data_IF_906898146706
#
_entry.id   IF_906898146706
#
_cell.length_a   1.000
_cell.length_b   1.000
_cell.length_c   1.000
_cell.angle_alpha   90.00
_cell.angle_beta   90.00
_cell.angle_gamma   90.00
#
_symmetry.space_group_name_H-M   'P 1'
#
loop_
_entity.id
_entity.type
_entity.pdbx_description
1 polymer ?
#
# COMPACT_ATOMS: atom_id res chain seq x y z
N UNK A 1 -15.33 9.30 27.03
CA UNK A 1 -16.21 8.60 28.30
C UNK A 1 -16.43 9.85 29.59
N UNK A 2 -17.79 10.44 29.68
CA UNK A 2 -17.53 11.24 30.35
C UNK A 2 -17.25 10.66 32.36
N UNK A 3 -16.84 11.73 33.16
CA UNK A 3 -16.64 11.06 34.42
C UNK A 3 -17.72 10.58 35.22
N UNK A 4 -19.37 11.10 34.88
CA UNK A 4 -20.31 10.60 35.37
C UNK A 4 -20.64 9.09 34.80
N UNK A 5 -19.91 8.12 33.36
CA UNK A 5 -20.12 7.49 32.69
C UNK A 5 -18.98 6.33 33.61
N UNK A 6 -17.98 6.98 34.03
CA UNK A 6 -16.70 6.58 34.28
C UNK A 6 -17.27 5.85 35.62
N UNK A 7 -17.61 6.80 36.55
CA UNK A 7 -18.44 6.33 38.01
C UNK A 7 -18.98 5.47 37.89
N UNK A 8 -20.72 5.61 37.03
CA UNK A 8 -21.68 4.31 36.45
C UNK A 8 -20.67 3.21 36.20
N UNK A 9 -19.79 3.11 34.79
CA UNK A 9 -19.07 2.04 34.20
C UNK A 9 -17.80 1.39 35.00
N UNK A 10 -17.28 1.95 35.98
CA UNK A 10 -15.83 1.40 36.35
C UNK A 10 -14.55 1.45 35.77
N UNK A 11 -15.06 1.63 34.48
CA UNK A 11 -13.97 1.79 33.28
C UNK A 11 -13.70 3.34 33.51
N UNK A 12 -12.01 3.60 33.39
CA UNK A 12 -11.13 4.54 32.84
C UNK A 12 -10.79 5.20 31.76
N UNK A 13 -11.25 6.16 31.24
CA UNK A 13 -11.10 6.77 29.87
C UNK A 13 -9.10 6.85 29.49
N UNK A 14 -8.94 6.92 28.03
CA UNK A 14 -7.79 7.14 27.63
C UNK A 14 -6.31 5.99 28.49
N UNK A 15 -6.91 4.99 29.00
CA UNK A 15 -6.39 3.87 30.05
C UNK A 15 -6.40 2.57 29.67
N UNK A 16 -5.05 1.85 29.76
CA UNK A 16 -4.91 0.80 29.43
C UNK A 16 -5.18 -0.16 29.92
N UNK A 17 -6.22 -1.45 29.96
CA UNK A 17 -6.53 -2.67 30.71
C UNK A 17 -5.66 -3.68 30.00
N UNK A 18 -4.77 -4.64 30.78
CA UNK A 18 -4.47 -5.70 30.64
C UNK A 18 -5.68 -6.72 30.63
N UNK A 19 -5.62 -7.90 29.33
CA UNK A 19 -6.22 -9.01 29.38
C UNK A 19 -5.41 -10.23 29.37
N UNK A 20 -5.73 -10.21 30.84
CA UNK A 20 -5.44 -11.36 31.62
C UNK A 20 -5.98 -13.20 31.10
N UNK A 21 -7.18 -13.26 30.76
CA UNK A 21 -7.34 -14.21 30.12
C UNK A 21 -8.47 -14.10 28.76
N UNK A 22 -9.29 -15.08 28.20
CA UNK A 22 -10.44 -15.25 27.02
C UNK A 22 -10.90 -16.36 27.69
N UNK A 23 -12.55 -16.50 27.80
CA UNK A 23 -13.19 -17.87 28.05
C UNK A 23 -14.64 -17.63 27.06
N UNK A 24 -14.25 -19.16 26.63
CA UNK A 24 -16.17 -18.96 26.09
C UNK A 24 -16.98 -20.27 26.63
N UNK A 25 -17.60 -20.12 27.78
CA UNK A 25 -18.46 -21.26 28.03
C UNK A 25 -19.77 -21.20 27.26
N UNK A 26 -20.11 -22.06 26.78
CA UNK A 26 -21.24 -22.22 26.35
C UNK A 26 -21.31 -20.99 24.68
N UNK A 27 -22.32 -19.70 24.48
CA UNK A 27 -22.06 -19.24 23.92
C UNK A 27 -21.91 -17.67 24.45
N UNK A 28 -21.62 -17.53 25.91
CA UNK A 28 -21.23 -16.23 26.33
C UNK A 28 -19.76 -16.57 26.13
N UNK A 29 -19.39 -14.99 25.85
CA UNK A 29 -18.01 -14.61 25.93
C UNK A 29 -17.54 -13.69 26.51
N UNK A 30 -16.32 -14.29 27.54
CA UNK A 30 -16.11 -12.87 28.79
C UNK A 30 -14.33 -12.99 28.39
N UNK A 31 -13.98 -12.24 29.14
CA UNK A 31 -12.81 -11.61 29.10
C UNK A 31 -12.64 -11.40 30.59
N UNK A 32 -10.80 -11.74 31.16
CA UNK A 32 -10.95 -10.96 32.46
C UNK A 32 -9.70 -10.12 32.18
N UNK A 33 -9.88 -9.10 32.76
CA UNK A 33 -9.48 -7.61 32.86
C UNK A 33 -8.97 -7.20 33.90
N UNK A 34 -7.63 -6.72 34.03
CA UNK A 34 -6.83 -6.07 35.03
C UNK A 34 -6.42 -4.35 34.74
N UNK A 35 -7.41 -3.61 35.74
CA UNK A 35 -6.30 -2.37 35.99
C UNK A 35 -5.01 -2.48 36.72
N UNK A 36 -4.11 -1.39 35.84
CA UNK A 36 -2.66 -1.70 36.31
C UNK A 36 -2.67 -0.70 37.79
N UNK A 37 -3.64 0.14 37.71
CA UNK A 37 -3.79 0.65 39.49
C UNK A 37 -3.91 -0.53 40.35
N UNK A 38 -4.34 -1.56 40.03
CA UNK A 38 -4.60 -2.78 41.02
C UNK A 38 -5.91 -1.71 41.73
N UNK A 39 -7.19 -1.09 41.18
CA UNK A 39 -8.11 -0.71 42.03
C UNK A 39 -9.07 -0.48 41.07
N UNK A 40 -10.18 0.11 41.33
CA UNK A 40 -11.13 0.51 40.45
C UNK A 40 -11.60 -0.83 39.35
N UNK A 41 -12.61 -1.19 39.54
CA UNK A 41 -13.17 -2.36 38.55
C UNK A 41 -14.73 -2.04 37.55
N UNK A 42 -14.44 -3.00 36.90
CA UNK A 42 -16.12 -3.32 36.40
C UNK A 42 -17.52 -3.30 37.23
N UNK A 43 -18.54 -2.22 36.45
CA UNK A 43 -19.22 -1.92 37.51
C UNK A 43 -20.34 -3.16 36.73
N UNK A 44 -20.28 -3.81 35.62
CA UNK A 44 -21.62 -4.11 35.05
C UNK A 44 -21.46 -5.34 35.10
N UNK A 45 -22.54 -5.85 33.93
CA UNK A 45 -22.68 -7.70 34.01
C UNK A 45 -21.19 -8.00 34.07
N UNK A 46 -21.41 -9.19 35.02
CA UNK A 46 -19.94 -10.45 35.51
C UNK A 46 -19.07 -9.58 36.44
N UNK A 47 -19.89 -8.06 36.97
CA UNK A 47 -18.74 -8.27 38.41
C UNK A 47 -18.91 -8.52 38.94
N UNK A 48 -18.55 -8.46 40.20
CA UNK A 48 -18.42 -8.83 41.80
C UNK A 48 -19.70 -8.66 42.26
N UNK A 49 -20.53 -7.51 41.81
CA UNK A 49 -21.53 -6.93 42.30
C UNK A 49 -22.93 -7.60 41.32
N UNK A 50 -22.66 -7.92 40.66
CA UNK A 50 -24.20 -8.56 39.52
C UNK A 50 -24.23 -9.88 40.27
N UNK A 51 -25.24 -9.70 41.18
CA UNK A 51 -25.72 -10.94 41.66
C UNK A 51 -26.51 -11.97 40.76
N UNK A 52 -26.99 -10.89 39.42
CA UNK A 52 -28.00 -12.33 38.53
C UNK A 52 -27.31 -12.98 37.95
N UNK A 53 -26.44 -12.19 37.13
CA UNK A 53 -25.44 -12.92 36.00
C UNK A 53 -24.54 -14.52 36.58
N UNK A 54 -24.07 -14.13 37.07
CA UNK A 54 -23.16 -15.43 37.82
C UNK A 54 -24.22 -16.77 38.65
N UNK A 55 -23.75 -17.47 37.77
CA UNK A 55 -24.59 -18.75 37.40
C UNK A 55 -23.25 -19.40 38.38
N UNK A 56 -23.68 -20.46 39.69
CA UNK A 56 -23.10 -21.54 40.21
C UNK A 56 -21.66 -22.46 39.04
N UNK A 57 -22.39 -22.82 37.82
CA UNK A 57 -21.93 -23.17 37.06
C UNK A 57 -20.23 -22.02 36.21
N UNK A 58 -21.20 -21.05 36.08
CA UNK A 58 -20.04 -19.97 35.62
C UNK A 58 -18.86 -20.01 36.36
N UNK A 59 -18.92 -19.73 37.81
CA UNK A 59 -18.21 -19.59 38.76
C UNK A 59 -17.04 -20.41 39.14
N UNK A 60 -17.76 -22.00 38.97
CA UNK A 60 -16.71 -23.00 39.53
C UNK A 60 -16.20 -22.96 37.57
N UNK A 61 -16.25 -22.44 37.01
CA UNK A 61 -15.77 -23.15 35.09
C UNK A 61 -14.73 -21.59 34.81
N UNK A 62 -14.65 -20.65 35.65
CA UNK A 62 -13.79 -19.57 35.43
C UNK A 62 -13.07 -19.01 36.82
N UNK A 63 -13.07 -20.47 37.64
CA UNK A 63 -12.44 -20.37 39.01
C UNK A 63 -12.66 -18.83 39.61
N UNK A 64 -13.69 -18.24 39.65
CA UNK A 64 -14.28 -17.69 40.14
C UNK A 64 -15.33 -16.75 41.35
N UNK A 65 -15.10 -16.44 42.17
CA UNK A 65 -15.96 -16.28 43.18
C UNK A 65 -16.02 -14.23 43.65
N UNK A 66 -17.61 -14.29 43.43
CA UNK A 66 -17.82 -12.78 43.48
C UNK A 66 -17.72 -12.18 44.74
N UNK A 67 -17.95 -13.47 45.70
CA UNK A 67 -18.10 -12.63 47.02
C UNK A 67 -16.42 -12.22 47.73
N UNK A 68 -15.14 -13.06 47.54
CA UNK A 68 -14.19 -13.08 48.26
C UNK A 68 -13.53 -11.82 47.20
N UNK A 69 -14.10 -12.11 45.99
CA UNK A 69 -13.95 -10.30 44.81
C UNK A 69 -14.20 -9.33 45.87
N UNK A 70 -15.23 -9.46 46.36
CA UNK A 70 -15.84 -7.90 46.81
C UNK A 70 -15.31 -7.60 47.76
N UNK A 71 -14.54 -8.51 48.65
CA UNK A 71 -13.60 -8.58 49.81
C UNK A 71 -12.35 -7.66 49.91
N UNK A 72 -11.51 -7.42 48.56
CA UNK A 72 -10.34 -6.89 48.21
C UNK A 72 -10.33 -6.90 46.51
N UNK A 73 -10.69 -5.39 46.86
CA UNK A 73 -10.16 -4.83 44.78
C UNK A 73 -8.99 -4.99 44.71
N UNK A 74 -8.26 -5.76 44.02
CA UNK A 74 -6.80 -5.59 42.99
C UNK A 74 -7.27 -5.58 41.28
N UNK A 75 -8.16 -4.57 41.06
CA UNK A 75 -8.51 -4.10 40.16
C UNK A 75 -8.62 -5.34 38.97
N UNK A 76 -8.88 -6.52 39.56
CA UNK A 76 -9.14 -7.19 38.29
C UNK A 76 -10.91 -7.68 38.08
N UNK A 77 -11.41 -8.00 36.97
CA UNK A 77 -13.06 -8.12 36.68
C UNK A 77 -12.71 -9.24 35.53
N UNK A 78 -14.05 -9.67 35.76
CA UNK A 78 -14.62 -10.11 34.17
C UNK A 78 -15.79 -9.49 34.06
N UNK A 79 -15.71 -9.60 32.25
CA UNK A 79 -16.70 -8.22 31.61
C UNK A 79 -17.11 -9.05 30.52
N UNK A 80 -18.20 -9.15 29.89
CA UNK A 80 -18.55 -9.84 28.74
C UNK A 80 -18.18 -9.13 27.06
N UNK A 81 -17.85 -9.86 26.25
CA UNK A 81 -17.69 -9.67 25.28
C UNK A 81 -18.49 -8.00 24.22
N UNK A 82 -19.71 -8.16 24.53
CA UNK A 82 -20.43 -6.91 24.32
C UNK A 82 -20.20 -6.05 24.67
N UNK A 83 -19.51 -5.87 26.15
CA UNK A 83 -19.75 -4.17 26.82
C UNK A 83 -18.20 -3.95 26.51
N UNK A 84 -16.89 -5.46 26.38
CA UNK A 84 -16.40 -5.01 26.00
C UNK A 84 -16.31 -3.99 24.58
N UNK A 85 -16.76 -4.85 23.37
CA UNK A 85 -17.25 -4.03 21.91
C UNK A 85 -17.99 -2.61 22.58
N UNK A 86 -18.37 -2.44 23.36
CA UNK A 86 -19.41 -0.84 23.74
C UNK A 86 -18.19 0.17 24.31
N UNK A 87 -17.58 -0.34 24.77
CA UNK A 87 -16.62 0.20 26.15
C UNK A 87 -15.13 0.56 25.41
N UNK A 88 -14.84 -0.19 24.40
CA UNK A 88 -12.74 0.01 24.04
C UNK A 88 -12.82 0.26 22.48
N UNK A 89 -12.25 0.83 22.29
CA UNK A 89 -12.04 1.46 20.67
C UNK A 89 -10.66 0.60 20.12
N UNK A 90 -9.49 0.04 21.11
CA UNK A 90 -8.72 -0.29 20.97
C UNK A 90 -8.13 -1.73 21.83
N UNK A 91 -7.87 -3.06 21.32
CA UNK A 91 -7.14 -3.91 21.10
C UNK A 91 -5.87 -4.13 20.91
N UNK A 92 -4.99 -4.34 21.76
CA UNK A 92 -3.19 -4.37 21.36
C UNK A 92 -3.31 -5.63 21.63
N UNK A 93 -2.80 -6.59 20.35
CA UNK A 93 -1.93 -8.01 20.60
C UNK A 93 -0.63 -7.92 20.28
N UNK A 94 0.25 -8.44 20.69
CA UNK A 94 1.56 -9.03 20.99
C UNK A 94 1.50 -10.98 20.56
N UNK A 95 2.23 -11.28 19.66
CA UNK A 95 2.34 -12.65 19.43
C UNK A 95 3.84 -13.16 19.68
N UNK A 96 3.82 -14.10 20.05
CA UNK A 96 5.12 -15.02 19.76
C UNK A 96 5.77 -15.31 18.54
N UNK A 97 7.04 -14.31 18.06
CA UNK A 97 7.18 -14.53 16.73
C UNK A 97 7.85 -15.72 16.46
N UNK A 98 8.36 -16.73 16.89
CA UNK A 98 8.53 -18.27 17.26
C UNK A 98 7.53 -18.70 16.69
N UNK A 99 6.07 -18.34 16.34
CA UNK A 99 4.88 -18.88 15.99
C UNK A 99 5.06 -19.09 14.48
N UNK A 100 6.28 -18.39 13.38
CA UNK A 100 6.27 -18.65 11.99
C UNK A 100 7.41 -18.81 12.19
N UNK A 101 7.18 -19.75 11.00
CA UNK A 101 8.98 -21.03 11.28
C UNK A 101 9.40 -19.97 9.61
N UNK A 102 8.73 -19.14 9.05
CA UNK A 102 9.73 -18.57 7.89
C UNK A 102 9.61 -16.59 8.37
N UNK A 103 9.89 -16.12 8.45
CA UNK A 103 10.19 -14.55 8.17
C UNK A 103 11.27 -14.01 7.41
N UNK A 104 11.36 -12.78 7.43
CA UNK A 104 11.65 -11.64 6.74
C UNK A 104 12.12 -10.51 7.26
N UNK A 105 12.91 -9.28 6.92
CA UNK A 105 12.73 -8.61 7.74
C UNK A 105 13.89 -7.09 6.91
N UNK A 106 13.64 -6.38 6.28
CA UNK A 106 13.72 -5.52 5.46
C UNK A 106 14.00 -3.82 6.03
N UNK A 107 15.06 -3.21 6.53
CA UNK A 107 14.81 -2.31 6.90
C UNK A 107 15.46 -0.93 5.75
N UNK A 108 14.31 0.47 5.77
CA UNK A 108 14.49 0.93 4.49
C UNK A 108 14.42 2.45 4.61
N UNK A 109 14.46 3.08 4.01
CA UNK A 109 14.55 4.46 3.67
C UNK A 109 13.84 5.62 2.71
N UNK A 110 12.55 6.20 2.70
CA UNK A 110 11.85 6.87 1.78
C UNK A 110 12.15 7.74 2.15
N UNK A 111 12.86 8.40 1.23
CA UNK A 111 13.81 9.98 0.91
C UNK A 111 12.03 11.05 0.76
N UNK A 112 12.67 12.61 1.56
CA UNK A 112 11.98 13.85 1.03
C UNK A 112 11.87 13.70 -0.45
N UNK A 113 11.13 14.06 -1.03
CA UNK A 113 11.03 14.48 -2.61
C UNK A 113 10.69 13.16 -3.55
N UNK A 114 11.59 12.21 -3.48
CA UNK A 114 10.90 11.00 -3.83
C UNK A 114 9.65 10.56 -3.93
N UNK A 115 9.12 9.99 -5.39
CA UNK A 115 7.78 9.62 -5.49
C UNK A 115 6.76 11.08 -5.47
N UNK A 116 5.33 10.56 -5.66
CA UNK A 116 4.44 11.59 -5.45
C UNK A 116 3.99 11.85 -4.30
N UNK A 117 3.44 13.58 -3.80
CA UNK A 117 3.24 13.55 -2.86
C UNK A 117 2.01 13.00 -2.13
N UNK A 118 0.93 12.51 -2.96
CA UNK A 118 -0.14 11.93 -2.81
C UNK A 118 -0.42 10.79 -3.99
N UNK A 119 -0.88 9.72 -3.36
CA UNK A 119 -1.26 8.43 -3.99
C UNK A 119 -2.73 8.67 -5.24
N UNK A 120 -3.13 9.78 -5.87
CA UNK A 120 -4.05 10.14 -6.70
C UNK A 120 -3.95 9.33 -7.79
N UNK A 121 -2.63 9.57 -8.64
CA UNK A 121 -2.67 8.92 -10.30
C UNK A 121 -1.67 8.34 -10.10
N UNK A 122 -0.25 8.16 -9.54
CA UNK A 122 0.68 7.28 -9.67
C UNK A 122 1.62 6.93 -8.67
N UNK A 123 2.03 5.68 -8.52
CA UNK A 123 2.42 4.88 -7.06
C UNK A 123 3.63 4.77 -7.87
N UNK A 124 4.40 4.54 -9.37
CA UNK A 124 4.99 3.83 -9.20
C UNK A 124 6.54 3.97 -8.28
N UNK A 125 6.66 5.21 -8.04
CA UNK A 125 7.99 5.86 -7.20
C UNK A 125 7.93 5.44 -5.74
N UNK A 126 6.58 4.57 -5.29
CA UNK A 126 6.42 4.63 -4.16
C UNK A 126 7.42 3.19 -3.73
N UNK A 127 7.55 3.04 -2.20
CA UNK A 127 8.61 1.28 -2.38
C UNK A 127 7.92 0.44 -2.72
N UNK A 128 8.15 -0.35 -3.57
CA UNK A 128 7.49 -1.66 -3.64
C UNK A 128 8.42 -3.13 -3.91
N UNK A 129 7.49 -4.17 -3.03
CA UNK A 129 8.28 -5.36 -2.62
C UNK A 129 7.83 -6.53 -3.50
N UNK A 130 8.46 -7.54 -4.30
CA UNK A 130 7.84 -8.74 -4.82
C UNK A 130 7.58 -9.73 -3.36
N UNK A 131 6.95 -10.32 -3.44
CA UNK A 131 6.38 -11.73 -2.68
C UNK A 131 6.20 -12.45 -3.25
N UNK A 132 6.81 -13.39 -3.20
CA UNK A 132 7.04 -14.74 -3.69
C UNK A 132 6.84 -15.87 -2.61
N UNK A 133 5.50 -16.39 -2.54
CA UNK A 133 5.04 -17.98 -1.81
C UNK A 133 5.41 -18.76 -2.73
N UNK A 134 5.86 -19.94 -1.72
CA UNK A 134 5.51 -21.36 -2.21
C UNK A 134 3.86 -21.90 -2.84
N UNK A 135 4.03 -22.84 -3.17
CA UNK A 135 2.03 -22.99 -3.84
C UNK A 135 1.88 -23.79 -2.60
N UNK A 136 0.85 -23.56 -1.77
CA UNK A 136 0.43 -24.23 -0.71
C UNK A 136 -0.83 -24.32 -0.59
N UNK A 137 -1.57 -25.45 -0.34
CA UNK A 137 -3.07 -25.94 0.22
C UNK A 137 -3.51 -24.74 0.47
N UNK A 138 -3.07 -24.19 2.16
CA UNK A 138 -3.57 -23.38 2.70
C UNK A 138 -2.18 -22.47 3.71
N UNK A 139 -2.44 -21.54 3.83
CA UNK A 139 -1.39 -20.71 4.56
C UNK A 139 -1.35 -19.26 4.75
N UNK A 140 -0.89 -18.51 5.53
CA UNK A 140 -0.96 -17.07 5.60
C UNK A 140 0.55 -16.63 5.64
N UNK A 141 0.46 -15.51 5.39
CA UNK A 141 1.69 -14.30 5.55
C UNK A 141 0.90 -12.70 5.68
N UNK A 142 1.57 -12.34 6.90
CA UNK A 142 1.26 -11.47 8.11
C UNK A 142 2.88 -10.42 7.39
N UNK A 143 1.98 -9.13 6.43
CA UNK A 143 2.95 -8.20 6.30
C UNK A 143 2.88 -7.03 7.54
N UNK A 144 3.80 -6.79 8.39
CA UNK A 144 3.57 -5.88 9.72
C UNK A 144 4.56 -4.75 8.64
N UNK A 145 4.27 -3.22 8.87
CA UNK A 145 5.00 -2.29 7.97
C UNK A 145 5.18 -1.40 9.53
N UNK A 146 6.33 -0.78 10.19
CA UNK A 146 6.72 -0.36 10.92
C UNK A 146 8.20 1.02 10.76
N UNK A 147 6.75 2.12 10.86
CA UNK A 147 7.47 3.52 10.50
C UNK A 147 8.65 3.31 12.37
N UNK A 148 9.47 3.98 11.77
CA UNK A 148 10.37 4.32 12.97
C UNK A 148 10.36 5.48 13.19
N UNK A 149 10.44 5.58 14.66
CA UNK A 149 9.99 7.39 15.37
C UNK A 149 11.51 7.38 16.10
N UNK A 150 11.83 8.11 15.50
CA UNK A 150 13.50 8.64 15.53
C UNK A 150 13.55 10.06 16.51
N UNK A 151 12.15 10.90 16.42
CA UNK A 151 12.43 12.16 17.45
C UNK A 151 10.81 11.91 18.10
N UNK A 152 10.90 12.82 19.36
CA UNK A 152 9.72 12.60 20.06
C UNK A 152 9.10 13.73 19.71
N UNK A 153 9.14 14.77 19.01
CA UNK A 153 8.14 15.66 18.27
C UNK A 153 7.56 14.93 16.92
N UNK A 154 8.10 14.33 16.70
CA UNK A 154 7.19 13.55 15.56
C UNK A 154 6.32 12.37 16.73
N UNK A 155 6.71 11.91 17.11
CA UNK A 155 5.84 11.06 18.18
C UNK A 155 4.29 11.74 18.59
N UNK A 156 4.80 13.25 19.43
CA UNK A 156 3.55 13.36 19.54
C UNK A 156 2.85 14.42 18.60
N UNK A 157 2.81 14.90 17.41
CA UNK A 157 1.76 15.47 16.38
C UNK A 157 1.56 13.72 15.52
N UNK A 158 2.40 13.19 15.02
CA UNK A 158 2.44 12.54 14.11
C UNK A 158 1.31 12.46 12.72
N UNK A 159 1.80 12.99 11.76
CA UNK A 159 1.69 13.43 10.73
C UNK A 159 1.28 12.35 9.76
N UNK A 160 1.97 11.12 9.86
CA UNK A 160 2.76 10.36 9.14
C UNK A 160 1.51 9.20 9.48
N UNK A 161 0.47 9.35 8.08
CA UNK A 161 -0.36 8.06 7.72
C UNK A 161 -0.03 7.20 6.82
N UNK A 162 0.95 6.06 7.40
CA UNK A 162 1.04 4.86 6.63
C UNK A 162 0.23 3.37 6.31
N UNK A 163 0.62 2.95 5.32
CA UNK A 163 -0.28 1.67 5.28
C UNK A 163 0.68 1.03 3.91
N UNK A 164 0.54 -0.76 3.78
CA UNK A 164 0.54 -1.27 2.81
C UNK A 164 -0.67 -1.46 1.88
N UNK A 165 -0.19 -1.10 1.04
CA UNK A 165 -1.47 -1.69 -0.26
C UNK A 165 -0.55 -3.22 -1.01
N UNK A 166 -1.67 -4.41 -1.16
CA UNK A 166 -0.82 -5.66 -1.55
C UNK A 166 -1.72 -5.30 -3.03
N UNK A 167 -1.01 -6.17 -4.42
CA UNK A 167 -1.81 -6.48 -5.57
C UNK A 167 -1.10 -7.72 -5.86
N UNK A 168 -2.29 -8.32 -6.91
CA UNK A 168 -2.11 -9.57 -7.39
C UNK A 168 -1.78 -9.30 -8.52
N UNK A 169 -0.62 -9.07 -8.94
CA UNK A 169 0.21 -8.64 -10.09
C UNK A 169 1.41 -9.29 -10.93
N UNK A 170 1.34 -10.82 -10.05
CA UNK A 170 2.60 -11.37 -10.68
C UNK A 170 3.70 -10.93 -9.80
N UNK A 171 3.71 -9.90 -9.13
CA UNK A 171 5.12 -9.30 -8.48
C UNK A 171 5.91 -8.06 -9.41
N UNK A 172 4.98 -7.76 -10.09
CA UNK A 172 5.31 -6.75 -11.11
C UNK A 172 4.94 -5.37 -10.77
N UNK A 173 6.16 -4.19 -11.13
CA UNK A 173 5.73 -2.52 -10.13
C UNK A 173 4.56 -2.77 -10.71
N UNK A 174 3.76 -1.61 -10.09
CA UNK A 174 2.01 -1.09 -10.43
C UNK A 174 2.22 0.22 -10.22
N UNK A 175 2.09 1.00 -10.97
CA UNK A 175 1.99 2.50 -11.29
C UNK A 175 0.97 3.10 -11.34
N UNK A 176 -0.46 2.72 -11.55
CA UNK A 176 -1.78 3.67 -10.88
C UNK A 176 -1.67 2.81 -9.88
N UNK A 177 -2.65 3.37 -8.76
CA UNK A 177 -3.09 3.14 -7.51
C UNK A 177 -4.41 2.16 -7.42
N UNK A 178 -4.87 2.38 -8.49
CA UNK A 178 -6.28 1.97 -9.02
C UNK A 178 -6.54 0.40 -10.05
N UNK A 179 -5.06 0.73 -10.74
CA UNK A 179 -4.92 -0.51 -11.39
C UNK A 179 -3.96 -1.20 -11.70
N UNK A 180 -3.77 -2.60 -11.75
CA UNK A 180 -4.89 -3.08 -10.94
C UNK A 180 -5.53 -2.73 -9.91
N UNK A 181 -6.71 -2.61 -9.58
CA UNK A 181 -7.15 -2.71 -8.18
C UNK A 181 -6.57 -3.27 -6.92
N UNK A 182 -6.12 -2.76 -5.84
CA UNK A 182 -5.65 -3.50 -4.63
C UNK A 182 -6.20 -4.41 -4.44
N UNK A 183 -5.58 -5.69 -4.07
CA UNK A 183 -6.18 -7.21 -3.31
C UNK A 183 -6.57 -7.14 -2.04
N UNK A 184 -5.27 -5.81 -1.40
CA UNK A 184 -5.97 -5.73 0.23
C UNK A 184 -5.24 -3.96 0.11
N UNK A 185 -6.27 -3.22 0.06
CA UNK A 185 -6.44 -1.67 0.23
C UNK A 185 -6.88 -1.30 1.80
N UNK A 186 -5.09 -0.93 2.33
CA UNK A 186 -5.04 -1.10 3.55
C UNK A 186 -5.18 0.56 3.93
N UNK A 187 -5.94 0.73 5.16
CA UNK A 187 -6.32 2.04 5.78
C UNK A 187 -4.85 2.64 6.18
N UNK A 188 -5.00 3.62 5.48
CA UNK A 188 -3.93 4.61 5.59
C UNK A 188 -4.03 5.23 7.28
N UNK A 189 -3.25 5.03 8.39
CA UNK A 189 -3.31 5.05 9.67
C UNK A 189 -2.20 6.05 10.46
N UNK A 190 -2.11 6.53 11.16
CA UNK A 190 -1.09 7.59 12.01
C UNK A 190 -0.35 6.42 13.05
N UNK A 191 -1.08 4.92 13.05
CA UNK A 191 0.39 4.29 14.20
C UNK A 191 1.44 4.17 13.24
N UNK A 192 2.35 4.23 14.21
CA UNK A 192 3.96 3.57 13.43
C UNK A 192 3.60 1.87 13.08
N UNK A 193 2.14 1.13 13.52
CA UNK A 193 2.55 0.08 12.51
C UNK A 193 0.94 -0.13 12.18
N UNK A 194 0.99 -0.80 10.92
CA UNK A 194 0.42 -1.29 10.02
C UNK A 194 0.49 -2.59 9.63
N UNK A 195 -0.70 -3.90 10.29
CA UNK A 195 -0.45 -5.01 9.85
C UNK A 195 -1.47 -4.93 8.68
N UNK A 196 -1.20 -6.31 7.70
CA UNK A 196 -2.10 -7.24 6.75
C UNK A 196 -2.00 -8.44 7.54
N UNK A 197 -2.76 -8.83 6.53
CA UNK A 197 -2.93 -10.35 6.52
C UNK A 197 -3.15 -10.78 5.35
N UNK A 198 -2.32 -11.92 4.31
CA UNK A 198 -2.58 -12.00 3.30
C UNK A 198 -3.09 -13.54 3.71
N UNK A 199 -4.03 -13.91 3.22
CA UNK A 199 -4.33 -15.72 3.33
C UNK A 199 -4.01 -16.69 2.28
N UNK A 200 -3.63 -17.58 2.29
CA UNK A 200 -3.11 -18.42 0.86
C UNK A 200 -3.77 -19.54 1.01
N UNK A 201 -4.55 -19.97 -0.28
CA UNK A 201 -5.25 -21.18 -0.78
C UNK A 201 -4.77 -21.87 -1.89
N UNK A 202 -5.32 -22.79 -2.82
CA UNK A 202 -5.20 -23.48 -4.07
C UNK A 202 -5.22 -22.50 -4.77
N UNK A 203 -6.32 -21.54 -5.17
CA UNK A 203 -6.82 -20.59 -5.69
C UNK A 203 -5.99 -19.37 -6.08
N UNK A 204 -4.58 -19.09 -4.65
CA UNK A 204 -4.54 -17.82 -4.20
C UNK A 204 -2.89 -17.72 -5.49
N UNK A 205 -2.52 -16.79 -5.75
CA UNK A 205 -1.53 -16.24 -6.69
C UNK A 205 0.05 -16.62 -6.20
N UNK A 206 0.83 -17.41 -6.24
CA UNK A 206 1.88 -17.28 -5.58
C UNK A 206 2.72 -16.11 -5.56
N UNK A 207 2.59 -14.86 -6.25
CA UNK A 207 3.32 -13.80 -6.30
C UNK A 207 2.39 -12.76 -6.10
N UNK A 208 2.95 -11.52 -5.63
CA UNK A 208 2.33 -10.41 -4.94
C UNK A 208 3.66 -9.20 -5.09
N UNK A 209 2.76 -8.01 -4.82
CA UNK A 209 3.55 -6.69 -5.28
C UNK A 209 2.91 -6.16 -4.09
N UNK A 210 3.57 -5.91 -3.05
CA UNK A 210 3.46 -5.25 -1.63
C UNK A 210 4.02 -3.16 -2.01
N UNK A 211 3.03 -2.34 -1.92
CA UNK A 211 3.63 -1.12 -2.23
C UNK A 211 3.47 -0.30 -0.65
N UNK A 212 4.32 0.27 -0.40
CA UNK A 212 4.45 1.26 0.70
C UNK A 212 3.75 2.48 0.56
N UNK A 213 2.83 2.89 1.25
CA UNK A 213 2.32 3.86 0.88
C UNK A 213 2.24 5.04 1.71
N UNK A 214 1.59 6.24 1.53
CA UNK A 214 1.56 7.13 2.58
C UNK A 214 -0.14 8.15 2.23
N UNK A 215 -0.47 8.78 3.17
CA UNK A 215 -1.69 10.16 2.72
C UNK A 215 -1.06 11.43 1.57
N UNK A 216 -0.26 11.68 2.65
CA UNK A 216 0.76 12.70 2.51
C UNK A 216 2.12 12.17 2.47
N UNK A 217 2.84 12.70 1.49
CA UNK A 217 4.24 12.20 1.88
C UNK A 217 4.96 13.55 1.98
N UNK A 218 5.29 14.27 2.99
CA UNK A 218 5.87 15.69 3.35
C UNK A 218 7.47 15.01 3.55
N UNK A 219 7.75 13.98 4.26
CA UNK A 219 9.05 13.79 4.99
C UNK A 219 9.83 12.64 4.60
N UNK A 220 10.50 12.29 5.09
CA UNK A 220 11.80 11.03 5.05
C UNK A 220 11.30 10.63 6.19
N UNK A 221 10.89 9.30 6.05
CA UNK A 221 10.68 8.03 6.39
C UNK A 221 11.49 7.30 6.64
N UNK A 222 11.92 6.60 8.04
CA UNK A 222 12.54 5.05 8.27
C UNK A 222 11.51 4.20 8.25
N UNK A 223 12.11 2.71 7.84
CA UNK A 223 10.54 1.86 8.08
C UNK A 223 11.44 0.79 8.07
N UNK A 224 10.58 -0.50 8.81
CA UNK A 224 11.02 -1.74 8.59
C UNK A 224 9.78 -2.46 8.33
N UNK A 225 10.08 -3.34 7.12
CA UNK A 225 8.82 -4.49 6.27
C UNK A 225 9.09 -5.62 6.98
N UNK A 226 8.47 -6.13 7.67
CA UNK A 226 8.56 -7.42 8.27
C UNK A 226 7.51 -8.55 7.50
N UNK A 227 8.11 -9.57 7.43
CA UNK A 227 6.95 -10.40 6.72
C UNK A 227 6.86 -11.64 7.42
N UNK A 228 5.89 -12.42 8.17
CA UNK A 228 5.96 -13.13 9.11
C UNK A 228 4.95 -14.62 8.44
N UNK A 229 5.19 -16.21 8.05
CA UNK A 229 4.47 -17.04 7.06
C UNK A 229 4.59 -18.17 7.83
N UNK A 230 3.34 -19.11 7.88
CA UNK A 230 2.76 -19.99 7.57
C UNK A 230 4.14 -21.65 6.76
N UNK A 231 4.21 -20.66 5.48
CA UNK A 231 4.87 -21.40 4.36
C UNK A 231 5.94 -20.82 3.86
N UNK A 232 6.74 -21.28 3.46
CA UNK A 232 8.37 -20.71 2.44
C UNK A 232 8.04 -19.57 1.49
N UNK A 233 8.64 -18.33 1.41
CA UNK A 233 8.07 -17.41 0.75
C UNK A 233 9.63 -17.13 0.82
N UNK A 234 9.62 -15.81 -0.12
CA UNK A 234 11.04 -14.46 -0.49
C UNK A 234 10.35 -13.68 -0.56
N UNK A 235 10.81 -12.52 -0.13
CA UNK A 235 10.35 -10.71 -0.18
C UNK A 235 11.86 -10.32 -0.48
N UNK A 236 11.25 -9.59 -1.81
CA UNK A 236 12.39 -8.80 -2.37
C UNK A 236 12.44 -7.59 -2.38
N UNK A 237 13.02 -6.18 -2.33
CA UNK A 237 12.55 -5.06 -3.29
C UNK A 237 12.51 -5.23 -5.14
N UNK A 238 11.72 -4.29 -5.01
CA UNK A 238 11.11 -4.04 -6.74
C UNK A 238 12.04 -3.29 -7.06
N UNK A 239 13.39 -3.40 -7.52
CA UNK A 239 14.11 -2.51 -8.10
C UNK A 239 13.62 -1.99 -9.36
N UNK A 240 14.17 -1.24 -10.18
CA UNK A 240 13.54 -0.91 -11.40
C UNK A 240 13.75 -2.04 -12.27
N UNK A 241 13.10 -2.62 -12.99
CA UNK A 241 13.45 -4.49 -13.70
C UNK A 241 13.89 -3.71 -15.49
N UNK A 242 14.13 -2.28 -15.41
CA UNK A 242 14.38 -1.74 -17.18
C UNK A 242 15.86 -1.31 -17.01
N UNK A 243 16.79 -1.75 -15.80
CA UNK A 243 17.87 -1.63 -15.80
C UNK A 243 18.22 0.23 -16.85
N UNK A 244 17.62 0.89 -15.98
CA UNK A 244 17.39 2.51 -16.48
C UNK A 244 18.58 2.80 -16.02
N UNK A 245 19.59 3.51 -16.82
CA UNK A 245 20.53 4.28 -16.88
C UNK A 245 20.45 5.47 -17.28
N UNK A 246 19.62 6.01 -17.93
CA UNK A 246 19.47 7.20 -18.97
C UNK A 246 18.06 7.55 -18.53
N UNK A 247 18.00 9.37 -18.11
CA UNK A 247 16.81 10.03 -18.25
C UNK A 247 16.84 11.07 -19.15
N UNK A 248 15.87 11.17 -19.77
CA UNK A 248 15.73 12.27 -21.29
C UNK A 248 14.28 12.71 -20.99
N UNK A 249 14.42 14.15 -20.61
CA UNK A 249 13.02 14.79 -20.28
C UNK A 249 12.70 16.10 -21.46
N UNK A 250 11.46 16.28 -22.01
CA UNK A 250 11.31 17.78 -22.96
C UNK A 250 10.03 17.74 -22.38
N UNK A 251 10.08 19.53 -22.18
CA UNK A 251 8.96 20.02 -22.59
C UNK A 251 7.99 20.02 -23.79
N UNK A 252 6.87 19.75 -23.74
CA UNK A 252 6.18 20.23 -25.20
C UNK A 252 4.49 21.06 -24.07
N UNK A 253 3.79 21.16 -25.03
CA UNK A 253 2.06 22.09 -25.30
C UNK A 253 1.43 21.46 -26.25
N UNK A 254 0.44 20.94 -25.62
CA UNK A 254 -1.14 20.83 -26.80
C UNK A 254 -1.63 22.35 -27.31
N UNK A 255 -1.33 22.87 -28.53
CA UNK A 255 -2.02 24.17 -28.89
C UNK A 255 -2.29 24.81 -29.63
N UNK A 256 -3.49 25.44 -30.12
CA UNK A 256 -4.40 25.85 -31.12
C UNK A 256 -4.13 24.16 -32.09
N UNK A 257 -4.14 24.01 -33.41
CA UNK A 257 -4.35 23.48 -34.01
C UNK A 257 -3.81 21.55 -33.64
N UNK A 258 -2.34 21.92 -33.04
CA UNK A 258 -1.63 20.95 -32.06
C UNK A 258 -2.44 20.30 -30.66
N UNK A 259 -3.78 20.75 -30.59
CA UNK A 259 -4.35 20.05 -29.63
C UNK A 259 -5.89 18.92 -30.53
N UNK A 260 -4.84 18.41 -30.48
CA UNK A 260 -6.01 17.01 -31.75
C UNK A 260 -6.89 16.43 -31.25
N UNK A 261 -6.70 15.71 -29.93
CA UNK A 261 -7.52 14.80 -29.23
C UNK A 261 -6.88 13.65 -29.44
N UNK A 262 -7.71 12.94 -29.21
CA UNK A 262 -7.07 10.94 -29.18
C UNK A 262 -7.21 10.71 -31.13
N UNK A 263 -7.03 9.11 -31.04
CA UNK A 263 -6.98 8.47 -32.32
C UNK A 263 -8.47 8.40 -32.75
N UNK A 264 -9.75 8.91 -32.23
CA UNK A 264 -10.84 8.53 -32.39
C UNK A 264 -11.13 10.14 -32.99
N UNK A 265 -10.06 10.95 -33.18
CA UNK A 265 -10.48 12.60 -33.90
C UNK A 265 -9.82 12.60 -34.90
N UNK A 266 -10.46 12.98 -36.41
CA UNK A 266 -9.69 13.30 -37.47
C UNK A 266 -8.56 14.58 -37.08
N UNK A 267 -8.40 15.05 -35.99
CA UNK A 267 -7.16 16.24 -35.90
C UNK A 267 -6.24 15.55 -34.80
N UNK A 268 -6.13 14.00 -34.93
CA UNK A 268 -5.06 13.27 -33.91
C UNK A 268 -3.48 13.66 -34.54
N UNK A 269 -3.81 13.60 -35.89
CA UNK A 269 -2.35 13.71 -36.07
C UNK A 269 -1.84 14.86 -36.52
N UNK A 270 -2.51 16.12 -35.81
CA UNK A 270 -2.30 17.30 -35.76
C UNK A 270 -0.94 17.72 -34.45
N UNK A 271 -1.68 16.40 -33.50
CA UNK A 271 -0.82 16.92 -32.41
C UNK A 271 0.40 16.68 -32.03
N UNK A 272 1.40 16.96 -31.17
CA UNK A 272 2.90 17.44 -31.14
C UNK A 272 3.40 15.86 -31.32
N UNK A 273 4.67 16.05 -31.91
CA UNK A 273 5.63 14.47 -32.78
C UNK A 273 6.60 14.43 -32.21
N UNK A 274 7.46 13.74 -31.35
CA UNK A 274 8.72 13.37 -31.32
C UNK A 274 9.02 12.51 -31.82
N UNK A 275 10.14 12.61 -32.06
CA UNK A 275 11.33 11.48 -32.77
C UNK A 275 12.17 11.35 -31.74
N UNK A 276 12.47 10.46 -31.57
CA UNK A 276 13.05 9.81 -30.52
C UNK A 276 14.00 8.69 -31.14
N UNK A 277 15.30 9.05 -30.96
CA UNK A 277 16.53 8.07 -31.56
C UNK A 277 17.19 7.01 -30.43
N UNK A 278 17.01 5.94 -30.97
CA UNK A 278 17.96 5.03 -30.00
C UNK A 278 18.80 4.22 -30.54
N UNK A 279 20.06 4.85 -29.44
CA UNK A 279 21.09 4.54 -30.20
C UNK A 279 22.12 3.48 -29.93
N UNK A 280 21.20 1.77 -29.08
CA UNK A 280 21.24 0.89 -28.27
C UNK A 280 22.62 0.65 -28.40
N UNK A 281 23.18 -0.06 -27.78
CA UNK A 281 24.65 -1.03 -27.49
C UNK A 281 24.98 -2.57 -27.97
N UNK A 282 23.47 -2.71 -27.65
CA UNK A 282 22.99 -4.52 -27.62
C UNK A 282 21.94 -4.53 -28.66
N UNK A 283 21.53 -5.77 -29.35
CA UNK A 283 20.78 -5.83 -29.73
C UNK A 283 19.25 -5.63 -29.54
N UNK A 284 19.26 -5.68 -28.17
CA UNK A 284 17.78 -5.03 -27.96
C UNK A 284 17.67 -4.46 -26.62
N UNK A 285 16.79 -3.34 -26.07
CA UNK A 285 17.11 -2.19 -25.66
C UNK A 285 15.41 -2.15 -24.45
N UNK A 286 15.68 -1.33 -23.49
CA UNK A 286 14.24 -1.04 -22.53
C UNK A 286 14.49 0.33 -22.61
N UNK A 287 12.41 0.45 -23.07
CA UNK A 287 12.50 2.09 -22.49
C UNK A 287 11.40 2.37 -21.54
N UNK A 288 10.74 3.05 -20.87
CA UNK A 288 9.82 3.55 -20.25
C UNK A 288 9.87 4.79 -20.43
N UNK A 289 8.82 5.22 -21.25
CA UNK A 289 8.05 6.62 -21.46
C UNK A 289 7.01 7.24 -20.89
N UNK A 290 7.32 8.30 -19.96
CA UNK A 290 6.68 8.72 -19.01
C UNK A 290 5.68 10.27 -19.55
N UNK A 291 4.18 10.30 -19.93
CA UNK A 291 3.63 11.60 -19.73
C UNK A 291 3.11 12.10 -18.83
N UNK A 292 3.54 13.66 -18.56
CA UNK A 292 2.55 14.25 -17.38
C UNK A 292 2.52 15.47 -17.57
N UNK A 293 0.97 15.95 -17.46
CA UNK A 293 0.31 16.75 -17.65
C UNK A 293 -0.79 17.29 -16.09
N UNK A 294 -1.19 18.52 -15.93
CA UNK A 294 -1.93 18.69 -15.14
C UNK A 294 -3.17 17.66 -15.36
N UNK A 295 -3.81 17.82 -14.23
CA UNK A 295 -4.75 16.50 -13.71
C UNK A 295 -5.91 16.43 -14.62
N UNK A 296 -6.18 17.86 -15.08
CA UNK A 296 -7.74 18.15 -15.28
C UNK A 296 -8.04 17.83 -16.87
N UNK A 297 -6.58 16.89 -17.68
CA UNK A 297 -6.24 16.65 -18.93
C UNK A 297 -6.45 14.82 -18.58
N UNK A 298 -7.49 14.71 -19.46
CA UNK A 298 -6.95 12.97 -19.87
C UNK A 298 -6.07 12.83 -20.91
N UNK A 299 -4.84 12.05 -20.35
CA UNK A 299 -4.06 12.07 -21.57
C UNK A 299 -3.19 10.82 -22.05
N UNK A 300 -2.91 10.14 -23.02
CA UNK A 300 -2.61 9.08 -23.78
C UNK A 300 -1.34 9.34 -24.23
N UNK A 301 -0.65 8.74 -24.80
CA UNK A 301 0.37 8.30 -25.28
C UNK A 301 0.43 7.33 -26.76
N UNK A 302 1.01 7.45 -27.82
CA UNK A 302 0.91 6.51 -29.28
C UNK A 302 2.96 6.81 -29.33
N UNK A 303 3.46 5.31 -29.31
CA UNK A 303 4.96 5.15 -29.79
C UNK A 303 4.61 4.30 -31.01
N UNK A 304 5.21 4.75 -32.23
CA UNK A 304 5.34 3.91 -33.46
C UNK A 304 6.84 3.83 -33.99
N UNK A 305 6.93 2.38 -34.56
CA UNK A 305 8.19 2.22 -34.65
C UNK A 305 8.53 2.88 -36.45
N UNK A 306 9.60 3.58 -37.19
CA UNK A 306 10.15 4.94 -38.06
C UNK A 306 10.59 3.87 -38.66
N UNK A 307 11.71 3.50 -38.47
CA UNK A 307 13.09 2.76 -39.00
C UNK A 307 13.57 2.05 -37.92
N UNK A 308 14.57 0.85 -38.08
CA UNK A 308 15.59 -0.10 -37.55
C UNK A 308 16.78 0.77 -37.71
N UNK A 309 18.36 0.24 -36.90
CA UNK A 309 19.04 1.08 -36.86
C UNK A 309 19.88 -0.64 -38.09
N UNK A 310 19.57 -1.59 -37.38
CA UNK A 310 19.55 -3.04 -38.46
C UNK A 310 18.21 -3.67 -39.30
N UNK A 311 19.06 -3.50 -40.47
CA UNK A 311 17.80 -3.28 -41.92
C UNK A 311 17.33 -4.88 -41.92
N UNK A 312 18.06 -5.82 -40.63
CA UNK A 312 17.19 -7.31 -41.17
C UNK A 312 16.52 -7.38 -40.16
N UNK A 313 16.53 -6.84 -39.20
CA UNK A 313 15.49 -7.02 -38.11
C UNK A 313 14.49 -6.68 -38.32
N UNK A 314 13.58 -7.59 -37.65
CA UNK A 314 11.88 -6.95 -37.22
C UNK A 314 11.67 -6.18 -36.21
N UNK A 315 10.87 -5.22 -36.58
CA UNK A 315 10.44 -4.55 -35.34
C UNK A 315 9.64 -5.38 -34.38
N UNK A 316 9.79 -5.29 -33.42
CA UNK A 316 8.86 -5.81 -32.22
C UNK A 316 7.57 -5.59 -31.88
N UNK A 317 7.29 -4.28 -32.68
CA UNK A 317 6.38 -3.52 -32.82
C UNK A 317 6.31 -2.34 -33.71
N UNK A 318 4.94 -2.26 -34.30
CA UNK A 318 4.80 -1.21 -35.63
C UNK A 318 4.30 0.29 -34.54
N UNK A 319 3.21 -0.34 -33.80
CA UNK A 319 2.66 0.94 -33.15
C UNK A 319 2.65 -0.19 -31.74
N UNK A 320 2.17 1.07 -30.86
CA UNK A 320 2.05 0.59 -29.07
C UNK A 320 1.48 1.98 -28.61
N UNK A 321 0.55 2.07 -27.80
CA UNK A 321 -0.31 2.69 -27.16
C UNK A 321 0.25 2.58 -25.93
N UNK A 322 0.17 3.91 -24.74
CA UNK A 322 -0.19 3.96 -23.19
C UNK A 322 -1.49 3.27 -22.62
N UNK A 323 -2.52 2.19 -23.50
CA UNK A 323 -4.22 2.14 -23.28
C UNK A 323 -5.16 3.34 -22.80
N UNK A 324 -5.82 3.28 -21.90
CA UNK A 324 -6.99 4.20 -21.95
C UNK A 324 -6.35 5.06 -21.02
N UNK A 325 -6.64 6.30 -21.14
CA UNK A 325 -6.57 7.67 -21.30
C UNK A 325 -6.73 7.89 -19.53
N UNK A 326 -5.90 8.72 -19.16
CA UNK A 326 -5.76 8.79 -17.52
C UNK A 326 -5.47 10.31 -17.54
N UNK A 327 -5.88 10.70 -16.37
CA UNK A 327 -5.51 12.14 -15.72
C UNK A 327 -4.21 12.17 -15.31
N UNK A 328 -3.95 13.28 -16.03
CA UNK A 328 -2.58 13.99 -16.16
C UNK A 328 -1.25 12.71 -15.85
N UNK A 329 -1.56 11.50 -15.90
CA UNK A 329 0.09 10.92 -15.99
C UNK A 329 -0.50 9.45 -16.53
N UNK A 330 0.33 8.97 -17.80
CA UNK A 330 0.50 7.54 -17.88
C UNK A 330 1.79 7.17 -18.46
N UNK A 331 1.97 5.76 -18.37
CA UNK A 331 3.75 5.33 -18.75
C UNK A 331 3.22 4.16 -19.55
N UNK A 332 4.16 3.78 -20.50
CA UNK A 332 4.47 2.79 -21.67
C UNK A 332 6.05 2.04 -21.20
N UNK A 333 5.74 0.95 -21.35
CA UNK A 333 6.50 0.02 -21.19
C UNK A 333 7.17 -0.96 -22.24
N UNK A 334 8.16 -0.30 -22.78
CA UNK A 334 9.01 -1.06 -24.01
C UNK A 334 10.20 -1.75 -23.61
N UNK A 335 9.61 -3.17 -23.55
CA UNK A 335 10.87 -4.48 -23.31
C UNK A 335 11.38 -4.95 -24.59
N UNK A 336 12.37 -5.20 -24.67
CA UNK A 336 13.36 -5.89 -25.71
C UNK A 336 13.11 -5.17 -27.37
N UNK A 337 13.31 -3.75 -27.07
CA UNK A 337 12.88 -3.22 -28.55
C UNK A 337 14.44 -3.00 -29.43
N UNK A 338 14.27 -3.10 -30.66
CA UNK A 338 15.28 -2.96 -31.39
C UNK A 338 15.71 -1.35 -31.13
N UNK A 339 17.16 -1.13 -31.33
CA UNK A 339 17.77 0.04 -31.71
C UNK A 339 17.03 0.81 -32.75
N UNK A 340 16.90 1.95 -33.23
CA UNK A 340 15.94 2.33 -34.16
C UNK A 340 15.62 3.96 -33.68
N UNK A 341 14.85 4.87 -34.83
CA UNK A 341 13.91 5.32 -34.74
C UNK A 341 12.24 5.70 -34.36
N UNK A 342 12.26 6.31 -33.81
CA UNK A 342 10.41 6.06 -32.93
C UNK A 342 10.10 6.85 -32.85
N UNK A 343 8.68 7.22 -33.32
CA UNK A 343 8.14 8.77 -33.09
C UNK A 343 6.96 8.40 -32.08
N UNK A 344 7.20 9.48 -31.09
CA UNK A 344 5.89 9.69 -29.86
C UNK A 344 4.88 10.78 -30.02
N UNK A 345 3.52 10.28 -30.19
CA UNK A 345 2.74 11.30 -30.36
C UNK A 345 1.92 11.50 -29.08
N UNK A 346 2.22 13.15 -27.85
CA UNK A 346 1.24 12.96 -26.73
C UNK A 346 -0.01 13.19 -26.74
N UNK A 347 -0.99 13.13 -26.58
CA UNK A 347 -2.26 13.27 -26.86
C UNK A 347 -3.33 13.95 -25.55
N UNK A 348 -4.16 14.18 -25.55
CA UNK A 348 -5.88 14.73 -24.91
C UNK A 348 -6.50 13.67 -25.45
N UNK A 349 -7.65 13.52 -24.72
CA UNK A 349 -8.54 12.72 -25.55
C UNK A 349 -9.44 13.32 -25.75
N UNK A 350 -9.66 14.94 -25.60
CA UNK A 350 -10.38 15.80 -26.24
C UNK A 350 -9.93 16.50 -26.83
N UNK A 351 -10.17 16.77 -28.51
CA UNK A 351 -9.43 17.89 -28.97
C UNK A 351 -9.86 19.56 -28.39
N UNK A 352 -8.99 20.07 -29.06
CA UNK A 352 -8.73 21.56 -28.11
C UNK A 352 -8.75 21.61 -26.68
N UNK A 353 -8.75 20.59 -25.77
CA UNK A 353 -7.61 21.18 -25.01
C UNK A 353 -6.11 21.27 -24.98
N UNK A 354 -6.21 22.65 -24.27
CA UNK A 354 -4.66 23.31 -24.61
C UNK A 354 -4.36 23.02 -23.19
N UNK A 355 -2.58 22.69 -22.88
CA UNK A 355 -1.65 22.80 -22.09
C UNK A 355 -0.83 22.29 -22.07
N UNK A 356 0.26 22.29 -21.12
CA UNK A 356 1.89 22.39 -20.81
C UNK A 356 1.72 20.51 -20.43
N UNK A 357 2.92 19.84 -21.27
CA UNK A 357 3.25 18.39 -20.81
C UNK A 357 4.80 18.00 -20.73
N UNK A 358 4.73 17.55 -19.94
CA UNK A 358 6.47 16.81 -19.81
C UNK A 358 6.50 15.19 -20.27
N UNK A 359 7.11 15.05 -21.26
CA UNK A 359 7.64 13.99 -21.78
C UNK A 359 9.05 13.49 -21.37
N UNK A 360 9.03 11.80 -20.40
CA UNK A 360 10.07 11.63 -19.90
C UNK A 360 10.69 9.87 -20.61
N UNK A 361 11.77 10.25 -21.40
CA UNK A 361 12.22 8.55 -21.53
C UNK A 361 13.26 7.98 -20.93
N UNK A 362 13.02 7.01 -20.03
CA UNK A 362 13.90 6.52 -19.13
C UNK A 362 14.30 5.39 -19.60
N UNK A 363 15.60 4.99 -20.05
CA UNK A 363 15.93 4.16 -20.97
C UNK A 363 17.27 3.24 -20.68
N UNK A 364 17.72 2.23 -20.64
CA UNK A 364 18.71 1.24 -21.12
C UNK A 364 19.46 1.37 -21.67
N UNK A 365 19.33 2.31 -22.75
CA UNK A 365 20.49 3.11 -23.24
C UNK A 365 21.06 4.70 -23.67
N UNK A 366 21.67 5.36 -24.16
CA UNK A 366 21.78 6.74 -24.16
C UNK A 366 20.67 7.27 -25.40
N UNK A 367 19.63 7.76 -25.59
CA UNK A 367 18.68 8.42 -26.28
C UNK A 367 18.74 10.19 -27.15
N UNK A 368 18.20 10.18 -27.96
CA UNK A 368 17.82 11.35 -28.17
C UNK A 368 16.41 12.06 -28.17
N UNK A 369 15.83 12.67 -27.88
CA UNK A 369 14.51 12.82 -28.07
C UNK A 369 14.24 14.86 -28.65
N UNK A 370 13.99 15.12 -30.10
CA UNK A 370 13.42 15.71 -30.70
C UNK A 370 12.30 16.55 -30.97
N UNK A 371 11.28 17.27 -30.95
CA UNK A 371 10.37 17.36 -31.83
C UNK A 371 10.64 17.75 -32.93
N UNK A 372 9.24 17.15 -33.80
CA UNK A 372 9.35 17.48 -35.35
C UNK A 372 8.05 17.67 -35.80
#
# INVERSE_FOLDING_TARGET
MSIEEERRTGLVSSHAYAVLAVQKVNDLKLLKLKNPWAHVRWKGRYSELDEKSWTSHLKETLDYDPTSAASFDNGIFWIDYNSVLHHFDVFCMNWNPALFPYTSCLHKTWNTGTGPICDLYNISENPQFSLDVSIVNSGAVWVLLTRHITELQDFKVNREYITVLVYKNDGKRVHYPNDPEPYISGKRINSPHYLCKIVLNDKTPSKFTLVVSQYEKMNTIHYTLRAYATCPFTLKELTNTYDIKFKTSVNGEWKGNRAGGCQNHKTYKENPKFKLTVDGLTDTENLQIELKAPKQYQVGLEVSCVGLNNINATAKFMRKSSGSYRSGYVILELLDIQPGTYEIIPSTYLPGNEGPFILTVNASCSVSINQI
#
